data_IF_321527481355
#
_entry.id   IF_321527481355
#
_cell.length_a   1.000
_cell.length_b   1.000
_cell.length_c   1.000
_cell.angle_alpha   90.00
_cell.angle_beta   90.00
_cell.angle_gamma   90.00
#
_symmetry.space_group_name_H-M   'P 1'
#
loop_
_entity.id
_entity.type
_entity.pdbx_description
1 polymer ?
#
# COMPACT_ATOMS: atom_id res chain seq x y z
N UNK A 1 -25.01 0.00 5.82
CA UNK A 1 -23.80 -0.24 5.50
C UNK A 1 -23.34 -0.60 4.70
N UNK A 2 -23.06 -0.16 3.67
CA UNK A 2 -22.14 -0.68 2.83
C UNK A 2 -21.09 -0.74 3.66
N UNK A 3 -19.82 -1.90 3.42
CA UNK A 3 -18.92 -2.60 3.91
C UNK A 3 -17.75 -1.79 3.34
N UNK A 4 -16.35 -1.48 3.71
CA UNK A 4 -15.24 -0.80 2.45
C UNK A 4 -14.19 -1.09 3.79
N UNK A 5 -13.36 -1.16 2.43
CA UNK A 5 -11.63 -1.24 2.78
C UNK A 5 -10.85 -0.78 2.51
N UNK A 6 -10.19 0.16 2.90
CA UNK A 6 -9.20 1.43 2.99
C UNK A 6 -8.06 0.75 2.91
N UNK A 7 -6.86 0.36 1.56
CA UNK A 7 -5.85 -0.07 1.12
C UNK A 7 -5.17 1.52 0.91
N UNK A 8 -3.65 1.55 1.72
CA UNK A 8 -2.44 1.92 1.36
C UNK A 8 -1.74 1.13 0.41
N UNK A 9 -1.33 1.89 -0.55
CA UNK A 9 -0.36 1.69 -1.86
C UNK A 9 0.56 2.33 -1.68
N UNK A 10 1.36 1.54 -0.54
CA UNK A 10 3.06 2.57 -0.54
C UNK A 10 4.03 2.44 -1.29
N UNK A 11 4.57 3.54 -1.30
CA UNK A 11 5.64 3.60 -2.55
C UNK A 11 4.98 3.22 -4.35
N UNK A 12 3.48 3.48 -4.73
CA UNK A 12 3.44 3.07 -5.20
C UNK A 12 3.85 3.81 -7.28
N UNK A 13 4.70 4.36 -6.64
CA UNK A 13 5.03 5.44 -7.86
C UNK A 13 6.63 4.98 -8.24
N UNK A 14 7.33 4.06 -6.99
CA UNK A 14 8.59 4.11 -6.95
C UNK A 14 8.81 2.16 -7.15
N UNK A 15 7.33 1.41 -6.42
CA UNK A 15 7.51 -0.16 -6.37
C UNK A 15 6.34 -0.51 -6.92
N UNK A 16 6.31 -0.13 -8.50
CA UNK A 16 5.29 -0.41 -9.77
C UNK A 16 5.97 -1.71 -10.27
N UNK A 17 7.02 -2.56 -10.23
CA UNK A 17 7.55 -3.90 -11.11
C UNK A 17 6.70 -4.76 -10.87
N UNK A 18 6.84 -5.84 -11.92
CA UNK A 18 6.50 -7.29 -12.18
C UNK A 18 5.28 -7.29 -12.05
N UNK A 19 4.26 -6.28 -12.27
CA UNK A 19 2.86 -6.44 -12.26
C UNK A 19 1.95 -6.31 -11.22
N UNK A 20 2.88 -6.17 -9.99
CA UNK A 20 2.12 -5.80 -8.64
C UNK A 20 0.68 -4.88 -8.48
N UNK A 21 0.62 -3.75 -9.81
CA UNK A 21 -0.42 -2.88 -9.60
C UNK A 21 -1.93 -4.15 -10.03
N UNK A 22 -1.56 -5.40 -10.69
CA UNK A 22 -2.21 -6.30 -11.15
C UNK A 22 -3.30 -7.28 -9.89
N UNK A 23 -2.34 -7.11 -8.89
CA UNK A 23 -2.82 -7.47 -7.21
C UNK A 23 -4.16 -6.62 -6.70
N UNK A 24 -3.67 -5.17 -6.94
CA UNK A 24 -4.47 -4.56 -6.29
C UNK A 24 -5.97 -4.26 -7.23
N UNK A 25 -5.95 -4.63 -8.79
CA UNK A 25 -6.81 -4.30 -9.68
C UNK A 25 -7.82 -5.45 -9.24
N UNK A 26 -6.93 -6.95 -9.13
CA UNK A 26 -7.92 -8.30 -8.89
C UNK A 26 -8.51 -8.21 -7.59
N UNK A 27 -8.14 -7.75 -6.28
CA UNK A 27 -8.72 -7.37 -5.11
C UNK A 27 -9.82 -6.43 -4.93
N UNK A 28 -9.62 -5.34 -5.80
CA UNK A 28 -10.16 -4.26 -5.73
C UNK A 28 -11.44 -4.80 -6.56
N UNK A 29 -11.28 -5.53 -7.96
CA UNK A 29 -12.62 -6.34 -8.39
C UNK A 29 -13.26 -7.15 -7.46
N UNK A 30 -12.95 -8.12 -6.98
CA UNK A 30 -13.12 -9.15 -6.33
C UNK A 30 -13.88 -8.83 -4.52
N UNK A 31 -13.37 -7.12 -4.08
CA UNK A 31 -14.16 -6.49 -3.76
C UNK A 31 -15.67 -5.71 -3.94
N UNK A 32 -15.50 -5.69 -4.93
CA UNK A 32 -16.68 -4.77 -6.03
C UNK A 32 -17.81 -6.02 -6.13
N UNK A 33 -17.35 -7.18 -6.51
CA UNK A 33 -18.05 -8.25 -6.67
C UNK A 33 -18.83 -8.85 -5.63
N UNK A 34 -18.49 -8.60 -4.31
CA UNK A 34 -18.97 -8.55 -3.11
C UNK A 34 -19.84 -7.46 -2.70
N UNK A 35 -20.33 -6.38 -3.00
CA UNK A 35 -20.94 -5.18 -2.63
C UNK A 35 -19.68 -4.33 -1.65
N UNK A 36 -18.62 -4.87 -1.86
CA UNK A 36 -18.07 -4.27 -0.73
C UNK A 36 -16.67 -3.16 -1.62
N UNK A 37 -17.13 -2.06 -1.08
CA UNK A 37 -15.98 -0.56 -1.51
C UNK A 37 -14.90 -0.69 -1.13
N UNK A 38 -14.01 -0.69 -2.30
CA UNK A 38 -12.91 -0.93 -1.93
C UNK A 38 -12.03 0.50 -2.53
N UNK A 39 -11.50 1.46 -1.43
CA UNK A 39 -10.66 2.52 -1.81
C UNK A 39 -8.93 2.49 -1.79
N UNK A 40 -7.96 2.88 -2.56
CA UNK A 40 -7.04 2.80 -2.63
C UNK A 40 -6.34 4.42 -2.46
N UNK A 41 -5.69 4.59 -1.46
CA UNK A 41 -4.86 5.50 -1.34
C UNK A 41 -2.94 5.32 -1.22
N UNK A 42 -2.35 6.16 -2.61
CA UNK A 42 -0.94 6.40 -2.16
C UNK A 42 -0.34 7.07 -1.36
N UNK A 43 0.41 6.39 -0.57
CA UNK A 43 1.60 6.80 0.13
C UNK A 43 3.09 6.79 -0.40
N UNK A 44 3.58 8.30 -0.50
CA UNK A 44 5.40 7.56 -1.49
C UNK A 44 6.36 8.22 -0.15
N UNK A 45 7.14 8.69 -1.02
CA UNK A 45 8.49 9.27 -0.10
C UNK A 45 8.40 10.87 0.35
N UNK A 46 8.82 11.34 1.46
CA UNK A 46 8.02 12.67 2.29
C UNK A 46 6.42 12.69 2.14
N UNK A 47 5.58 11.61 2.30
CA UNK A 47 4.72 11.73 2.93
C UNK A 47 4.18 11.10 3.97
N UNK A 48 3.55 11.89 4.77
CA UNK A 48 3.36 10.88 6.05
C UNK A 48 2.26 9.84 5.94
N UNK A 49 2.64 8.65 6.41
CA UNK A 49 2.02 7.22 6.83
C UNK A 49 1.43 7.49 7.91
N UNK A 50 -0.01 7.24 8.13
CA UNK A 50 -0.74 7.22 8.86
C UNK A 50 -1.72 5.93 8.82
N UNK A 51 -0.96 5.23 9.70
CA UNK A 51 -1.72 3.47 9.65
C UNK A 51 -2.84 3.38 10.00
N UNK A 52 -3.42 4.37 10.95
CA UNK A 52 -4.77 4.18 11.71
C UNK A 52 -6.21 4.31 10.47
N UNK A 53 -5.54 5.14 9.26
CA UNK A 53 -6.61 5.51 8.17
C UNK A 53 -6.46 3.93 7.11
N UNK A 54 -5.64 3.19 7.64
CA UNK A 54 -5.97 1.26 6.31
C UNK A 54 -6.08 0.30 6.87
N UNK A 55 -7.00 -0.72 6.38
CA UNK A 55 -7.49 -2.04 6.92
C UNK A 55 -6.19 -2.62 6.69
N UNK A 56 -5.54 -2.37 5.18
CA UNK A 56 -4.75 -3.08 4.70
C UNK A 56 -3.52 -1.98 4.35
N UNK A 57 -1.89 -2.39 3.72
CA UNK A 57 -1.13 -1.95 3.22
C UNK A 57 -0.13 -3.04 2.00
N UNK A 58 -0.17 -2.22 0.83
CA UNK A 58 0.16 -3.14 -0.50
C UNK A 58 1.66 -2.58 -0.67
N UNK A 59 2.41 -3.15 -1.04
CA UNK A 59 4.18 -2.49 -1.27
C UNK A 59 4.51 -3.55 -2.19
N UNK A 60 4.39 -3.22 -3.35
CA UNK A 60 5.04 -3.57 -4.31
C UNK A 60 6.70 -3.78 -4.41
N UNK A 61 7.04 -4.50 -5.52
CA UNK A 61 8.43 -4.57 -6.02
C UNK A 61 9.01 -2.85 -6.95
N UNK A 62 10.21 -3.24 -6.91
CA UNK A 62 11.64 -2.09 -7.26
C UNK A 62 12.40 -2.59 -7.74
N UNK A 63 13.42 -1.59 -8.52
CA UNK A 63 14.63 -1.97 -8.52
C UNK A 63 15.32 -1.56 -7.61
N UNK A 64 17.05 -2.14 -7.74
CA UNK A 64 17.60 -1.75 -6.50
C UNK A 64 17.92 -0.33 -5.76
N UNK A 65 17.61 0.03 -6.99
CA UNK A 65 18.05 1.70 -6.48
C UNK A 65 16.63 2.29 -5.75
N UNK A 66 15.64 2.37 -6.23
CA UNK A 66 14.33 2.78 -5.70
C UNK A 66 13.65 2.00 -4.38
N UNK A 67 14.53 0.79 -4.44
CA UNK A 67 14.04 0.24 -3.06
C UNK A 67 15.02 0.53 -1.76
N UNK A 68 16.14 0.90 -2.07
CA UNK A 68 17.22 1.99 -1.67
C UNK A 68 16.99 2.92 -1.16
N UNK A 69 16.09 4.04 -1.56
CA UNK A 69 15.55 5.24 -1.97
C UNK A 69 14.53 5.00 -0.77
N UNK A 70 13.13 3.60 -0.91
CA UNK A 70 12.46 3.42 0.05
C UNK A 70 12.94 2.93 1.36
N UNK A 71 13.83 2.24 1.47
CA UNK A 71 14.04 1.36 2.51
C UNK A 71 14.15 2.86 3.82
N UNK A 72 15.42 3.70 3.08
CA UNK A 72 15.86 4.79 3.67
C UNK A 72 14.21 5.53 4.36
N UNK A 73 13.59 6.01 2.93
CA UNK A 73 12.47 6.50 4.04
C UNK A 73 11.22 5.91 4.88
N UNK A 74 11.52 4.46 4.29
CA UNK A 74 10.12 3.85 5.59
C UNK A 74 11.35 4.00 7.20
N UNK A 75 12.05 3.96 7.03
CA UNK A 75 12.66 4.53 8.44
C UNK A 75 11.63 5.40 9.28
N UNK A 76 11.15 6.63 8.56
CA UNK A 76 10.42 7.71 9.26
C UNK A 76 8.83 7.18 9.55
N UNK A 77 8.52 6.20 8.88
CA UNK A 77 7.02 5.76 9.00
C UNK A 77 7.03 4.31 9.77
N UNK A 78 8.39 4.00 10.53
CA UNK A 78 8.30 2.66 11.35
C UNK A 78 7.52 2.54 12.28
N UNK A 79 7.08 3.29 12.76
CA UNK A 79 6.02 3.61 14.16
C UNK A 79 4.37 3.24 13.61
N UNK A 80 3.93 3.06 12.53
CA UNK A 80 2.91 2.43 11.88
C UNK A 80 2.98 0.84 11.48
N UNK A 81 4.38 0.82 11.91
CA UNK A 81 4.28 -0.88 11.55
C UNK A 81 4.94 -1.43 13.11
N UNK A 82 3.63 -2.32 13.38
CA UNK A 82 4.11 -3.67 13.97
C UNK A 82 4.49 -5.04 13.73
N UNK A 83 6.17 -4.80 14.11
CA UNK A 83 6.54 -6.50 14.22
C UNK A 83 5.74 -7.22 14.57
N UNK A 84 5.17 -8.46 13.58
CA UNK A 84 4.58 -9.61 14.12
C UNK A 84 5.97 -10.57 14.55
N UNK A 85 6.52 -10.50 15.64
CA UNK A 85 7.27 -11.74 15.97
C UNK A 85 6.30 -13.44 16.04
#
# INVERSE_FOLDING_TARGET
MEMSLNMCHLYANLLNTYGDNGNLLILKHRAQVRGIAFNIETVSIDETFDDSKYDMVFIGGGQDYEQLLVAKDMQTKKNGFNAIY
#
